data_IF_125969643993
#
_entry.id   IF_125969643993
#
_cell.length_a   1.000
_cell.length_b   1.000
_cell.length_c   1.000
_cell.angle_alpha   90.00
_cell.angle_beta   90.00
_cell.angle_gamma   90.00
#
_symmetry.space_group_name_H-M   'P 1'
#
loop_
_entity.id
_entity.type
_entity.pdbx_description
1 polymer ?
#
# COMPACT_ATOMS: atom_id res chain seq x y z
N UNK A 1 -44.12 23.64 -30.02
CA UNK A 1 -44.23 22.49 -29.37
C UNK A 1 -42.63 21.98 -29.64
N UNK A 2 -42.44 21.67 -28.51
CA UNK A 2 -40.64 20.79 -28.04
C UNK A 2 -39.40 20.93 -28.75
N UNK A 3 -38.75 21.62 -27.76
CA UNK A 3 -37.54 21.53 -28.34
C UNK A 3 -37.04 20.16 -28.37
N UNK A 4 -35.73 20.08 -28.64
CA UNK A 4 -35.06 18.58 -29.28
C UNK A 4 -33.11 19.37 -29.21
N UNK A 5 -32.88 19.56 -27.61
CA UNK A 5 -31.48 19.46 -27.44
C UNK A 5 -31.13 18.44 -26.61
N UNK A 6 -31.37 17.21 -27.49
CA UNK A 6 -30.34 16.23 -26.69
C UNK A 6 -29.10 16.52 -25.49
N UNK A 7 -29.75 16.66 -24.11
CA UNK A 7 -28.49 16.89 -23.19
C UNK A 7 -27.43 15.62 -23.24
N UNK A 8 -26.19 15.53 -23.40
CA UNK A 8 -26.15 14.82 -22.63
C UNK A 8 -25.63 13.23 -22.02
N UNK A 9 -25.23 12.58 -22.32
CA UNK A 9 -24.91 11.63 -21.64
C UNK A 9 -23.93 12.03 -20.43
N UNK A 10 -24.51 10.83 -19.25
CA UNK A 10 -23.94 10.57 -18.04
C UNK A 10 -25.04 10.16 -16.86
N UNK A 11 -25.46 9.24 -16.80
CA UNK A 11 -26.37 8.72 -15.89
C UNK A 11 -25.83 8.60 -14.54
N UNK A 12 -26.30 9.20 -13.87
CA UNK A 12 -26.40 9.39 -12.07
C UNK A 12 -26.12 8.45 -11.76
N UNK A 13 -24.97 7.69 -11.48
CA UNK A 13 -25.22 6.24 -10.88
C UNK A 13 -24.62 6.99 -9.09
N UNK A 14 -25.45 6.43 -8.37
CA UNK A 14 -25.55 6.71 -6.64
C UNK A 14 -24.62 6.59 -6.62
N UNK A 15 -23.78 6.82 -5.51
CA UNK A 15 -22.27 6.21 -4.92
C UNK A 15 -23.33 5.10 -3.76
N UNK A 16 -23.71 4.05 -4.33
CA UNK A 16 -23.57 2.72 -3.24
C UNK A 16 -22.67 2.92 -2.48
N UNK A 17 -23.28 3.20 -0.91
CA UNK A 17 -22.44 3.03 -0.18
C UNK A 17 -21.60 1.43 -0.34
N UNK A 18 -20.42 1.53 -0.34
CA UNK A 18 -19.75 0.13 -0.44
C UNK A 18 -19.71 -0.34 0.85
N UNK A 19 -20.12 -1.51 0.81
CA UNK A 19 -20.56 -2.50 1.69
C UNK A 19 -19.08 -2.51 2.36
N UNK A 20 -19.94 -2.32 3.92
CA UNK A 20 -19.19 -3.27 4.95
C UNK A 20 -18.22 -3.89 4.57
N UNK A 21 -16.62 -3.63 4.73
CA UNK A 21 -15.64 -4.35 4.73
C UNK A 21 -15.70 -5.34 4.74
N UNK A 22 -16.04 -6.60 4.44
CA UNK A 22 -15.96 -7.87 4.48
C UNK A 22 -14.32 -8.15 5.04
N UNK A 23 -14.45 -8.74 6.46
CA UNK A 23 -12.96 -9.17 7.16
C UNK A 23 -12.95 -9.92 5.54
N UNK A 24 -12.17 -10.27 4.73
CA UNK A 24 -11.34 -10.35 3.69
C UNK A 24 -10.61 -11.21 4.56
N UNK A 25 -10.84 -12.75 4.71
CA UNK A 25 -10.26 -13.76 5.47
C UNK A 25 -8.83 -14.21 4.70
N UNK A 26 -7.36 -13.16 4.72
CA UNK A 26 -6.69 -13.32 4.34
C UNK A 26 -5.85 -14.94 4.29
N UNK A 27 -6.47 -15.44 2.97
CA UNK A 27 -5.69 -16.72 2.39
C UNK A 27 -4.82 -16.94 3.93
N UNK A 28 -4.30 -18.15 4.21
CA UNK A 28 -2.99 -17.82 5.37
C UNK A 28 -1.76 -18.18 4.46
N UNK A 29 -0.99 -16.65 4.76
CA UNK A 29 0.00 -16.35 3.59
C UNK A 29 0.78 -17.66 4.23
N UNK A 30 1.77 -18.18 2.60
CA UNK A 30 2.75 -19.01 2.89
C UNK A 30 3.46 -18.91 3.72
N UNK A 31 3.69 -19.78 4.82
CA UNK A 31 4.47 -19.53 5.82
C UNK A 31 6.10 -19.21 5.62
N UNK A 32 6.05 -18.08 6.24
CA UNK A 32 8.05 -17.85 6.44
C UNK A 32 8.69 -18.59 6.89
N UNK A 33 10.11 -18.99 6.44
CA UNK A 33 11.02 -20.11 7.12
C UNK A 33 11.20 -19.68 8.51
N UNK A 34 11.22 -20.20 9.45
CA UNK A 34 11.61 -20.10 10.92
C UNK A 34 13.12 -19.14 10.99
N UNK A 35 13.84 -19.68 10.00
CA UNK A 35 15.11 -19.16 9.52
C UNK A 35 15.33 -17.86 8.93
N UNK A 36 13.94 -17.36 8.36
CA UNK A 36 13.89 -16.03 7.74
C UNK A 36 13.37 -15.54 9.04
N UNK A 37 12.35 -15.66 9.60
CA UNK A 37 11.91 -14.87 10.82
C UNK A 37 13.32 -14.65 11.76
N UNK A 38 14.11 -15.63 12.53
CA UNK A 38 15.29 -15.95 13.20
C UNK A 38 16.50 -14.59 12.32
N UNK A 39 16.76 -14.46 11.41
CA UNK A 39 17.36 -13.57 10.48
C UNK A 39 16.83 -11.98 10.59
N UNK A 40 15.67 -12.14 10.63
CA UNK A 40 14.83 -10.91 10.35
C UNK A 40 14.85 -10.21 12.22
N UNK A 41 14.71 -10.84 13.12
CA UNK A 41 14.83 -10.92 14.58
C UNK A 41 16.43 -10.54 15.00
N UNK A 42 17.29 -10.77 13.85
CA UNK A 42 19.05 -10.44 14.42
C UNK A 42 19.62 -11.84 14.77
N UNK A 43 18.84 -12.88 14.75
CA UNK A 43 19.55 -14.06 15.12
C UNK A 43 20.71 -14.37 14.53
N UNK A 44 21.46 -15.29 14.97
CA UNK A 44 22.43 -15.79 13.72
C UNK A 44 21.84 -17.04 13.36
N UNK A 45 22.01 -17.09 11.90
CA UNK A 45 21.04 -18.17 10.74
C UNK A 45 22.48 -18.59 10.50
N UNK A 46 22.46 -19.59 9.57
CA UNK A 46 23.48 -20.22 8.81
C UNK A 46 23.27 -19.78 7.28
N UNK A 47 24.34 -19.14 6.37
CA UNK A 47 23.76 -19.43 5.02
C UNK A 47 22.69 -20.22 4.08
N UNK A 48 22.96 -21.73 4.73
CA UNK A 48 22.21 -22.57 3.96
C UNK A 48 20.80 -22.70 4.27
N UNK A 49 20.48 -22.01 5.37
CA UNK A 49 19.28 -21.73 6.21
C UNK A 49 18.46 -20.63 5.44
N UNK A 50 18.95 -19.46 5.17
CA UNK A 50 18.29 -18.86 4.40
C UNK A 50 18.38 -18.76 2.56
N UNK A 51 19.30 -19.41 2.18
CA UNK A 51 19.17 -20.20 1.24
C UNK A 51 18.44 -21.19 0.60
N UNK A 52 17.70 -21.87 1.42
CA UNK A 52 16.28 -22.50 1.63
C UNK A 52 15.05 -21.37 1.14
N UNK A 53 15.12 -20.37 1.60
CA UNK A 53 14.08 -19.39 1.34
C UNK A 53 14.61 -17.94 -0.01
N UNK A 54 15.32 -18.22 -0.82
CA UNK A 54 16.03 -17.33 -1.59
C UNK A 54 14.91 -16.12 -1.87
N UNK A 55 13.61 -16.57 -2.19
CA UNK A 55 12.76 -15.52 -2.51
C UNK A 55 12.39 -14.40 -1.90
N UNK A 56 12.01 -14.88 0.04
CA UNK A 56 11.74 -14.90 1.07
C UNK A 56 13.21 -13.30 1.10
N UNK A 57 13.76 -13.94 0.98
CA UNK A 57 15.36 -12.82 1.96
C UNK A 57 15.51 -11.86 0.30
N UNK A 58 15.57 -12.25 -0.83
CA UNK A 58 15.45 -11.06 -1.83
C UNK A 58 14.27 -10.08 -1.31
N UNK A 59 13.24 -10.36 -1.39
CA UNK A 59 12.08 -9.58 -1.05
C UNK A 59 12.11 -8.71 0.45
N UNK A 60 12.92 -9.15 1.44
CA UNK A 60 13.17 -8.36 2.71
C UNK A 60 14.65 -7.19 2.32
N UNK A 61 15.45 -7.74 1.75
CA UNK A 61 16.56 -7.12 0.97
C UNK A 61 15.99 -5.55 0.21
N UNK A 62 14.75 -6.10 -0.73
CA UNK A 62 14.27 -5.03 -1.78
C UNK A 62 13.68 -3.77 -0.28
N UNK A 63 12.80 -4.73 0.47
CA UNK A 63 12.54 -3.53 1.45
C UNK A 63 13.00 -2.63 2.33
N UNK A 64 14.33 -3.25 2.92
CA UNK A 64 15.49 -2.38 3.36
C UNK A 64 15.55 -1.38 2.18
N UNK A 65 16.02 -2.05 0.85
CA UNK A 65 16.86 -0.85 0.35
C UNK A 65 15.40 0.60 0.04
N UNK A 66 14.62 0.24 0.09
CA UNK A 66 13.08 1.06 -0.26
C UNK A 66 13.40 1.81 0.65
N UNK A 67 13.00 1.37 1.87
CA UNK A 67 12.69 1.85 3.52
C UNK A 67 13.61 2.80 3.73
N UNK A 68 15.02 2.22 3.50
CA UNK A 68 15.78 3.45 3.60
C UNK A 68 16.21 4.73 2.57
N UNK A 69 15.98 4.47 1.36
CA UNK A 69 15.55 5.39 0.52
C UNK A 69 14.54 6.24 0.94
N UNK A 70 13.53 5.96 1.18
CA UNK A 70 11.92 6.63 2.26
C UNK A 70 12.70 7.31 3.24
N UNK A 71 13.09 6.96 4.03
CA UNK A 71 13.57 6.81 5.09
C UNK A 71 14.06 8.79 5.20
N UNK A 72 15.04 8.64 3.97
CA UNK A 72 15.97 10.28 3.85
C UNK A 72 15.61 10.88 3.39
N UNK A 73 14.00 10.60 2.58
CA UNK A 73 13.02 11.79 2.11
C UNK A 73 12.82 12.76 3.21
N UNK A 74 12.95 14.02 2.61
CA UNK A 74 12.40 15.11 3.60
C UNK A 74 11.47 15.66 2.79
N UNK A 75 9.98 16.23 3.23
CA UNK A 75 9.11 16.47 3.06
C UNK A 75 9.19 17.98 2.97
N UNK A 76 9.19 18.58 1.20
CA UNK A 76 9.23 19.90 0.60
C UNK A 76 8.30 20.76 1.83
N UNK A 77 8.95 22.00 2.31
CA UNK A 77 8.24 22.84 3.50
C UNK A 77 6.60 23.25 3.26
N UNK A 78 6.58 23.76 1.51
CA UNK A 78 5.29 23.92 1.08
C UNK A 78 4.18 23.18 0.90
N UNK A 79 4.50 21.76 1.08
CA UNK A 79 3.77 20.42 0.99
C UNK A 79 2.77 20.09 1.85
N UNK A 80 2.72 20.36 3.32
CA UNK A 80 1.95 20.22 4.35
C UNK A 80 0.99 21.44 4.21
N UNK A 81 1.04 22.73 4.33
CA UNK A 81 0.78 23.92 4.08
C UNK A 81 -0.92 23.91 2.48
N UNK A 82 -0.06 23.09 1.75
CA UNK A 82 -0.94 22.77 0.41
C UNK A 82 -2.22 21.95 0.67
N UNK A 83 -1.51 20.50 1.51
CA UNK A 83 -2.35 19.40 1.85
C UNK A 83 -3.66 20.14 3.13
N UNK A 84 -3.48 20.86 3.73
CA UNK A 84 -4.20 21.20 5.01
C UNK A 84 -5.54 22.06 3.97
N UNK A 85 -4.74 23.17 2.72
CA UNK A 85 -5.69 24.57 2.29
C UNK A 85 -6.49 23.00 1.50
N UNK A 86 -6.38 22.04 0.73
CA UNK A 86 -7.28 21.08 0.00
C UNK A 86 -8.26 20.34 1.07
N UNK A 87 -7.54 20.19 2.07
CA UNK A 87 -8.72 19.29 2.86
C UNK A 87 -10.06 20.72 3.45
N UNK A 88 -9.11 21.94 3.64
CA UNK A 88 -10.57 22.94 3.79
C UNK A 88 -11.77 23.62 3.15
N UNK A 89 -11.10 23.41 1.35
CA UNK A 89 -11.66 23.38 0.41
C UNK A 89 -12.85 22.35 0.12
N UNK A 90 -12.72 21.48 0.56
CA UNK A 90 -13.65 20.50 0.69
C UNK A 90 -14.96 20.18 1.81
N UNK A 91 -14.75 21.32 2.20
CA UNK A 91 -16.14 21.75 2.96
C UNK A 91 -16.98 22.67 2.84
#
# INVERSE_FOLDING_TARGET
>A
MQNNLDPRDGLDTPRTPKAEQAEQEVAPSKRISDAVHAWLDGEPVTDAALNAAPREVAFWKKVETETTARRRMTTPAHVPAQVLAKINEQK
#
